data_IF_478393828815
#
_entry.id   IF_478393828815
#
_cell.length_a   1.000
_cell.length_b   1.000
_cell.length_c   1.000
_cell.angle_alpha   90.00
_cell.angle_beta   90.00
_cell.angle_gamma   90.00
#
_symmetry.space_group_name_H-M   'P 1'
#
loop_
_entity.id
_entity.type
_entity.pdbx_description
1 polymer ?
#
# COMPACT_ATOMS: atom_id res chain seq x y z
N UNK A 1 -1.96 -7.82 -13.56
CA UNK A 1 -3.06 -8.73 -12.58
C UNK A 1 -4.56 -8.90 -13.35
N UNK A 2 -5.35 -7.30 -13.43
CA UNK A 2 -6.38 -7.45 -14.12
C UNK A 2 -6.37 -8.37 -15.54
N UNK A 3 -5.40 -7.91 -16.33
CA UNK A 3 -5.60 -8.08 -17.74
C UNK A 3 -5.49 -9.97 -17.35
N UNK A 4 -4.77 -10.22 -16.59
CA UNK A 4 -4.16 -11.72 -16.72
C UNK A 4 -5.59 -12.74 -16.15
N UNK A 5 -6.02 -12.21 -15.16
CA UNK A 5 -7.53 -13.07 -14.66
C UNK A 5 -8.73 -12.66 -15.86
N UNK A 6 -8.52 -11.19 -16.43
CA UNK A 6 -9.34 -10.95 -17.18
C UNK A 6 -10.99 -10.51 -16.40
N UNK A 7 -11.00 -10.26 -15.34
CA UNK A 7 -11.75 -9.69 -14.48
C UNK A 7 -11.14 -8.90 -13.16
N UNK A 8 -11.86 -7.69 -13.14
CA UNK A 8 -11.41 -6.66 -12.09
C UNK A 8 -11.71 -7.34 -10.42
N UNK A 9 -12.60 -8.35 -10.37
CA UNK A 9 -13.39 -8.56 -9.16
C UNK A 9 -12.90 -9.85 -8.79
N UNK A 10 -11.95 -9.23 -8.02
CA UNK A 10 -11.02 -9.53 -6.31
C UNK A 10 -10.74 -8.55 -5.61
N UNK A 11 -10.22 -9.09 -4.53
CA UNK A 11 -10.70 -7.84 -3.23
C UNK A 11 -8.96 -7.51 -2.99
N UNK A 12 -8.96 -6.15 -2.84
CA UNK A 12 -7.89 -5.92 -2.63
C UNK A 12 -7.74 -4.67 -1.61
N UNK A 13 -6.69 -4.57 -0.85
CA UNK A 13 -6.42 -4.11 0.16
C UNK A 13 -5.37 -2.51 -0.40
N UNK A 14 -6.17 -1.58 -0.05
CA UNK A 14 -5.58 -0.25 -0.42
C UNK A 14 -4.44 0.02 0.47
N UNK A 15 -3.68 0.81 0.31
CA UNK A 15 -2.31 1.45 1.31
C UNK A 15 -2.02 2.50 1.01
N UNK A 16 -2.47 3.82 1.30
CA UNK A 16 -2.22 5.13 0.96
C UNK A 16 -0.95 5.15 1.48
N UNK A 17 0.29 5.54 0.57
CA UNK A 17 1.95 6.09 0.37
C UNK A 17 1.95 7.70 0.33
N UNK A 18 0.64 8.21 0.30
CA UNK A 18 0.60 9.93 -0.01
C UNK A 18 1.05 10.29 -1.85
N UNK A 19 1.16 11.24 -1.90
CA UNK A 19 1.72 12.02 -3.43
C UNK A 19 2.50 12.82 -3.51
N UNK A 20 3.13 12.70 -3.87
CA UNK A 20 4.46 13.84 -4.06
C UNK A 20 3.60 15.34 -4.58
N UNK A 21 4.36 16.62 -4.71
CA UNK A 21 3.71 17.46 -4.46
C UNK A 21 3.27 17.88 -6.13
N UNK A 22 4.73 17.84 -6.37
CA UNK A 22 4.33 17.39 -8.20
C UNK A 22 4.29 16.51 -9.43
N UNK A 23 2.87 16.16 -10.19
CA UNK A 23 2.48 15.14 -10.62
C UNK A 23 3.73 14.68 -11.36
N UNK A 24 4.63 14.97 -11.78
CA UNK A 24 5.45 14.18 -12.86
C UNK A 24 6.73 13.68 -12.11
N UNK A 25 6.78 13.64 -10.40
CA UNK A 25 7.54 12.55 -9.45
C UNK A 25 7.01 12.19 -9.22
N UNK A 26 5.66 11.26 -9.74
CA UNK A 26 5.09 10.29 -9.08
C UNK A 26 5.72 8.85 -9.46
N UNK A 27 6.46 8.34 -10.27
CA UNK A 27 7.70 7.60 -10.61
C UNK A 27 7.84 7.50 -9.99
N UNK A 28 9.12 8.70 -9.67
CA UNK A 28 10.06 8.53 -8.31
C UNK A 28 10.13 8.61 -7.16
N UNK A 29 8.68 9.08 -7.10
CA UNK A 29 8.20 9.24 -5.28
C UNK A 29 7.80 7.53 -5.10
N UNK A 30 7.39 6.58 -5.60
CA UNK A 30 6.68 5.42 -5.44
C UNK A 30 8.12 4.52 -5.53
N UNK A 31 9.21 4.77 -6.23
CA UNK A 31 10.50 3.75 -6.58
C UNK A 31 11.30 4.49 -5.31
N UNK A 32 11.21 5.67 -4.83
CA UNK A 32 11.87 6.40 -3.52
C UNK A 32 12.20 5.33 -2.18
N UNK A 33 12.78 5.65 -1.28
CA UNK A 33 13.17 5.66 0.06
C UNK A 33 12.49 6.36 1.19
N UNK A 34 11.35 5.54 1.28
CA UNK A 34 10.72 6.08 2.76
C UNK A 34 11.80 7.00 3.24
N UNK A 35 11.38 8.38 4.01
CA UNK A 35 12.21 9.06 5.20
C UNK A 35 12.35 8.41 6.57
N UNK A 36 13.25 8.52 7.31
CA UNK A 36 13.01 8.61 8.87
C UNK A 36 12.23 8.34 9.62
N UNK A 37 11.55 9.68 9.25
CA UNK A 37 10.22 10.30 10.19
C UNK A 37 9.29 8.89 9.62
N UNK A 38 9.33 9.01 8.65
CA UNK A 38 8.14 8.00 7.63
C UNK A 38 7.92 6.58 8.19
N UNK A 39 8.88 5.53 8.59
CA UNK A 39 9.50 4.50 8.98
C UNK A 39 8.84 4.46 10.66
N UNK A 40 8.53 5.10 11.14
CA UNK A 40 7.82 4.86 12.76
C UNK A 40 6.54 4.24 12.43
N UNK A 41 5.71 5.17 11.39
CA UNK A 41 4.55 5.59 10.84
C UNK A 41 4.37 3.98 9.91
N UNK A 42 5.05 3.93 8.94
CA UNK A 42 4.88 2.23 8.19
C UNK A 42 4.93 1.19 8.61
N UNK A 43 5.94 0.92 9.77
CA UNK A 43 6.19 0.17 11.17
C UNK A 43 4.81 -0.16 11.48
N UNK A 44 4.41 0.45 12.54
CA UNK A 44 2.94 0.63 12.98
C UNK A 44 1.82 0.05 12.30
N UNK A 45 1.93 0.76 10.87
CA UNK A 45 0.79 0.82 9.89
C UNK A 45 0.45 -0.89 9.28
N UNK A 46 1.97 -1.54 9.07
CA UNK A 46 2.19 -2.83 8.66
C UNK A 46 1.83 -4.03 9.83
N UNK A 47 1.83 -3.29 11.08
CA UNK A 47 1.30 -4.08 12.23
C UNK A 47 -0.22 -4.30 12.24
N UNK A 48 -0.70 -3.58 11.76
CA UNK A 48 -2.43 -2.79 11.64
C UNK A 48 -2.94 -4.11 10.56
N UNK A 49 -2.28 -4.12 9.67
CA UNK A 49 -2.60 -4.68 8.33
C UNK A 49 -2.61 -5.88 8.50
N UNK A 50 -1.28 -6.40 8.96
CA UNK A 50 -1.26 -8.08 9.53
C UNK A 50 -2.57 -8.29 10.46
N UNK A 51 -2.81 -7.80 10.94
CA UNK A 51 -3.56 -7.89 12.05
C UNK A 51 -5.23 -7.81 11.10
N UNK A 52 -5.35 -6.92 10.41
CA UNK A 52 -6.49 -6.96 9.51
C UNK A 52 -6.49 -8.04 8.36
N UNK A 53 -5.77 -8.59 8.44
CA UNK A 53 -5.45 -9.31 7.29
C UNK A 53 -5.70 -10.67 8.07
N UNK A 54 -5.19 -11.11 8.76
CA UNK A 54 -5.45 -12.40 9.57
C UNK A 54 -7.01 -12.43 10.13
N UNK A 55 -7.69 -11.50 10.47
CA UNK A 55 -9.18 -11.63 10.92
C UNK A 55 -9.61 -11.33 10.08
N UNK A 56 -9.52 -11.08 8.53
CA UNK A 56 -10.37 -11.22 7.49
C UNK A 56 -9.59 -12.48 7.22
N UNK A 57 -9.40 -13.41 7.29
CA UNK A 57 -8.81 -14.77 6.48
C UNK A 57 -9.36 -15.72 7.93
N UNK A 58 -9.66 -15.25 8.92
CA UNK A 58 -10.28 -16.58 9.92
C UNK A 58 -12.03 -16.17 9.82
N UNK A 59 -12.56 -15.50 8.90
CA UNK A 59 -13.56 -15.65 9.16
C UNK A 59 -14.15 -16.44 7.62
#
# INVERSE_FOLDING_TARGET
MIAVLDTPNFRRLRIGIDRPHNQDQVADYVLGTFKKEEKNLIDNKVDQIEKYISEFLSK
#
